data_IF_206592356987
#
_entry.id   IF_206592356987
#
_cell.length_a   1.000
_cell.length_b   1.000
_cell.length_c   1.000
_cell.angle_alpha   90.00
_cell.angle_beta   90.00
_cell.angle_gamma   90.00
#
_symmetry.space_group_name_H-M   'P 1'
#
loop_
_entity.id
_entity.type
_entity.pdbx_description
1 polymer ?
#
# COMPACT_ATOMS: atom_id res chain seq x y z
N UNK A 1 9.14 7.19 1.69
CA UNK A 1 8.18 6.94 -0.07
C UNK A 1 8.90 5.44 -0.57
N UNK A 2 9.70 5.37 -0.82
CA UNK A 2 9.96 4.31 -1.94
C UNK A 2 9.94 3.08 -1.24
N UNK A 3 10.32 3.03 0.40
CA UNK A 3 10.00 1.85 1.05
C UNK A 3 8.86 1.04 1.09
N UNK A 4 7.36 1.77 1.08
CA UNK A 4 6.04 1.20 0.89
C UNK A 4 5.83 0.41 -0.57
N UNK A 5 6.41 1.14 -1.61
CA UNK A 5 6.30 0.61 -3.07
C UNK A 5 7.05 -0.13 -3.28
N UNK A 6 8.26 -0.38 -2.63
CA UNK A 6 9.47 -1.20 -2.91
C UNK A 6 8.88 -2.66 -2.60
N UNK A 7 8.07 -2.59 -1.06
CA UNK A 7 7.52 -3.96 -0.66
C UNK A 7 6.12 -4.35 -1.28
N UNK A 8 5.26 -3.66 -1.92
CA UNK A 8 4.08 -3.77 -3.01
C UNK A 8 4.99 -4.38 -3.84
N UNK A 9 6.18 -3.84 -4.58
CA UNK A 9 6.69 -4.69 -5.77
C UNK A 9 7.29 -5.96 -5.31
N UNK A 10 8.05 -6.04 -4.03
CA UNK A 10 8.77 -7.18 -4.07
C UNK A 10 8.33 -8.54 -3.37
N UNK A 11 6.86 -7.89 -2.43
CA UNK A 11 6.17 -9.01 -1.98
C UNK A 11 4.95 -9.62 -2.90
N UNK A 12 4.87 -8.77 -3.61
CA UNK A 12 3.38 -8.42 -4.51
C UNK A 12 1.98 -8.43 -3.75
N UNK A 13 1.01 -8.74 -4.31
CA UNK A 13 -0.36 -9.16 -4.08
C UNK A 13 -0.74 -8.04 -3.52
N UNK A 14 -1.77 -7.99 -2.56
CA UNK A 14 -2.46 -6.93 -1.57
C UNK A 14 -2.55 -7.33 -0.67
N UNK A 15 -2.33 -5.28 0.01
CA UNK A 15 -1.90 -5.31 1.19
C UNK A 15 -2.69 -4.59 2.06
N UNK A 16 -3.35 -4.63 3.31
CA UNK A 16 -4.03 -3.79 4.41
C UNK A 16 -3.23 -2.77 4.67
N UNK A 17 -3.29 -1.74 5.15
CA UNK A 17 -3.05 -0.43 5.99
C UNK A 17 -1.93 -1.24 6.84
N UNK A 18 -2.69 -1.86 7.69
CA UNK A 18 -2.29 -2.61 9.10
C UNK A 18 -1.02 -3.78 8.68
N UNK A 19 -1.07 -4.61 7.93
CA UNK A 19 0.31 -5.62 6.80
C UNK A 19 1.14 -4.46 6.90
N UNK A 20 0.99 -3.65 5.73
CA UNK A 20 1.76 -2.53 5.50
C UNK A 20 2.79 -2.11 6.72
N UNK A 21 2.39 -1.49 8.14
CA UNK A 21 2.40 -0.80 8.67
C UNK A 21 3.68 -1.46 9.54
N UNK A 22 2.82 -3.29 9.96
CA UNK A 22 3.83 -3.96 10.54
C UNK A 22 5.16 -4.19 10.01
N UNK A 23 5.32 -4.12 8.67
CA UNK A 23 6.28 -4.53 7.76
C UNK A 23 7.69 -3.12 8.44
N UNK A 24 7.19 -1.73 9.66
CA UNK A 24 8.11 -1.07 9.28
C UNK A 24 8.50 -0.64 11.22
N UNK A 25 9.09 -0.87 11.79
CA UNK A 25 9.72 -0.26 13.12
C UNK A 25 8.57 0.67 13.31
N UNK A 26 8.04 0.72 14.95
CA UNK A 26 7.28 1.47 15.56
C UNK A 26 5.80 2.08 14.20
N UNK A 27 5.63 1.11 13.91
CA UNK A 27 3.92 0.86 13.21
C UNK A 27 3.19 2.20 13.65
N UNK A 28 2.58 2.07 14.43
CA UNK A 28 1.89 2.57 15.16
C UNK A 28 1.49 4.13 15.38
N UNK A 29 3.65 4.39 15.37
CA UNK A 29 3.32 5.83 15.06
C UNK A 29 3.56 6.50 13.84
N UNK A 30 3.88 5.57 12.91
CA UNK A 30 3.79 5.67 11.39
C UNK A 30 3.06 5.23 10.55
N UNK A 31 1.54 4.80 11.29
CA UNK A 31 0.22 4.70 9.95
C UNK A 31 -0.60 5.82 9.29
N UNK A 32 0.08 7.06 10.53
CA UNK A 32 -0.91 8.06 9.10
C UNK A 32 0.30 8.56 8.45
N UNK A 33 1.54 8.55 8.39
CA UNK A 33 2.65 8.69 7.33
C UNK A 33 2.31 7.30 6.13
N UNK A 34 2.23 6.30 6.62
CA UNK A 34 2.00 5.24 5.38
C UNK A 34 0.49 5.82 5.07
N UNK A 35 -0.55 5.79 5.50
CA UNK A 35 -1.42 6.47 4.81
C UNK A 35 -1.27 7.47 3.33
N UNK A 36 -0.80 8.78 4.30
CA UNK A 36 -0.40 9.56 3.40
C UNK A 36 0.83 9.14 2.21
N UNK A 37 1.23 8.55 2.74
CA UNK A 37 2.35 7.70 1.09
C UNK A 37 1.39 7.04 0.34
N UNK A 38 0.51 6.20 0.97
CA UNK A 38 -0.19 5.24 -0.11
C UNK A 38 -1.05 5.87 -1.09
N UNK A 39 -1.43 7.23 -0.29
CA UNK A 39 -2.98 8.19 -1.01
C UNK A 39 -1.68 9.04 -2.35
N UNK A 40 -0.65 9.36 -1.56
CA UNK A 40 0.48 10.33 -2.62
C UNK A 40 1.03 9.28 -4.23
N UNK A 41 0.89 8.05 -3.30
CA UNK A 41 1.55 7.08 -4.41
C UNK A 41 0.20 6.48 -5.58
N UNK A 42 -1.06 6.52 -4.99
CA UNK A 42 -2.19 6.16 -5.92
C UNK A 42 -2.37 7.21 -6.82
N UNK A 43 -2.36 8.75 -6.24
CA UNK A 43 -2.36 9.72 -6.85
C UNK A 43 -1.53 10.06 -7.82
N UNK A 44 -0.63 9.33 -7.94
CA UNK A 44 0.75 9.18 -9.17
C UNK A 44 0.45 7.92 -9.71
N UNK A 45 -0.65 6.88 -9.55
CA UNK A 45 -0.97 6.15 -10.52
C UNK A 45 0.27 4.64 -10.18
N UNK A 46 0.93 5.23 -9.41
CA UNK A 46 2.11 3.99 -8.84
C UNK A 46 1.05 2.67 -8.57
N UNK A 47 0.63 3.00 -7.43
CA UNK A 47 -0.10 1.66 -6.58
C UNK A 47 -1.83 2.21 -6.99
N UNK A 48 -2.56 1.57 -7.04
CA UNK A 48 -4.05 1.26 -6.36
C UNK A 48 -4.58 0.56 -5.43
N UNK A 49 -6.23 1.05 -5.25
CA UNK A 49 -6.59 0.84 -4.03
C UNK A 49 -7.79 -0.03 -4.15
N UNK A 50 -8.00 -1.15 -3.61
CA UNK A 50 -9.10 -1.67 -3.81
C UNK A 50 -10.05 -1.54 -2.27
N UNK A 51 -11.31 -1.43 -2.49
CA UNK A 51 -11.93 -0.80 -1.12
C UNK A 51 -12.81 -2.41 -1.34
N UNK A 52 -12.64 -3.29 -0.10
CA UNK A 52 -13.31 -4.15 0.24
C UNK A 52 -13.95 -4.20 1.81
N UNK A 53 -15.14 -4.54 1.51
CA UNK A 53 -16.55 -4.17 2.89
C UNK A 53 -15.63 -3.39 4.23
N UNK A 54 -14.55 -4.15 4.43
CA UNK A 54 -13.95 -4.14 6.14
C UNK A 54 -12.62 -3.60 6.02
N UNK A 55 -11.81 -3.37 4.42
CA UNK A 55 -10.55 -2.75 4.81
C UNK A 55 -9.78 -2.05 3.48
N UNK A 56 -9.54 -1.23 3.36
CA UNK A 56 -8.73 -1.09 2.33
C UNK A 56 -7.53 -1.71 1.79
N UNK A 57 -7.39 -2.28 0.11
CA UNK A 57 -6.47 -3.43 0.47
C UNK A 57 -5.37 -2.03 -1.16
N UNK A 58 -4.77 -2.60 -1.13
CA UNK A 58 -3.18 -1.69 -1.88
C UNK A 58 -2.36 -2.51 -2.58
N UNK A 59 -2.19 -2.57 -3.63
CA UNK A 59 -1.32 -2.94 -4.56
C UNK A 59 -0.93 -2.15 -5.86
N UNK A 60 0.32 -3.05 -6.76
CA UNK A 60 0.94 -2.21 -7.49
C UNK A 60 -0.32 -2.14 -8.93
N UNK A 61 -0.52 -0.87 -9.47
CA UNK A 61 -1.23 -0.66 -10.69
C UNK A 61 -0.92 -1.01 -11.56
N UNK A 62 0.15 -1.87 -11.62
CA UNK A 62 0.77 -2.80 -13.03
C UNK A 62 0.04 -4.21 -12.37
N UNK A 63 -0.48 -4.51 -11.13
CA UNK A 63 -1.61 -5.47 -11.68
C UNK A 63 -2.88 -5.62 -11.97
N UNK A 64 -3.28 -3.93 -11.96
CA UNK A 64 -4.87 -3.99 -12.15
C UNK A 64 -4.57 -4.35 -14.06
N UNK A 65 -3.75 -4.87 -14.51
CA UNK A 65 -3.83 -4.65 -16.05
C UNK A 65 -4.03 -6.40 -16.20
N UNK A 66 -4.02 -7.23 -15.40
CA UNK A 66 -3.74 -8.67 -15.36
C UNK A 66 -4.87 -9.60 -15.43
N UNK A 67 -6.45 -8.77 -15.68
CA UNK A 67 -7.91 -9.23 -15.30
C UNK A 67 -8.39 -8.94 -16.90
#
# INVERSE_FOLDING_TARGET
MAAVRDLLRTQGGEWTVEQIAAQFKSASRQKQVILTCLESLEALGIIAKHEEEESDRWYLAELQKAS
#
